data_IF_960254691021
#
_entry.id   IF_960254691021
#
_cell.length_a   1.000
_cell.length_b   1.000
_cell.length_c   1.000
_cell.angle_alpha   90.00
_cell.angle_beta   90.00
_cell.angle_gamma   90.00
#
_symmetry.space_group_name_H-M   'P 1'
#
loop_
_entity.id
_entity.type
_entity.pdbx_description
1 polymer ?
#
# COMPACT_ATOMS: atom_id res chain seq x y z
N UNK A 1 35.93 29.62 29.06
CA UNK A 1 34.53 28.43 28.73
C UNK A 1 35.44 27.10 28.90
N UNK A 2 34.73 26.29 29.66
CA UNK A 2 35.25 24.94 29.19
C UNK A 2 35.61 24.02 28.46
N UNK A 3 36.54 23.78 27.42
CA UNK A 3 35.78 22.64 26.80
C UNK A 3 35.31 21.49 26.56
N UNK A 4 34.39 21.20 26.28
CA UNK A 4 33.51 20.15 26.15
C UNK A 4 34.72 18.86 26.36
N UNK A 5 35.93 18.69 25.90
CA UNK A 5 36.66 17.41 25.98
C UNK A 5 37.17 17.57 27.13
N UNK A 6 37.70 18.52 28.18
CA UNK A 6 38.71 18.49 29.19
C UNK A 6 37.21 18.45 30.21
N UNK A 7 36.22 18.40 30.07
CA UNK A 7 35.15 18.60 31.30
C UNK A 7 34.85 17.55 31.03
N UNK A 8 34.68 16.48 30.53
CA UNK A 8 34.47 14.35 29.92
C UNK A 8 35.71 14.63 30.21
N UNK A 9 36.96 14.21 30.47
CA UNK A 9 38.57 13.94 30.52
C UNK A 9 38.13 13.76 32.28
N UNK A 10 37.62 14.70 32.72
CA UNK A 10 37.35 14.86 34.52
C UNK A 10 36.29 14.29 35.12
N UNK A 11 35.26 14.30 34.27
CA UNK A 11 33.65 13.61 34.67
C UNK A 11 33.69 12.32 34.51
N UNK A 12 34.06 11.64 33.44
CA UNK A 12 34.36 10.14 33.26
C UNK A 12 34.40 9.29 33.74
N UNK A 13 35.15 9.13 34.89
CA UNK A 13 35.83 8.40 35.84
C UNK A 13 35.23 7.78 36.93
N UNK A 14 34.54 8.51 37.26
CA UNK A 14 33.37 8.53 38.29
C UNK A 14 31.85 8.15 38.17
N UNK A 15 31.52 8.15 36.28
CA UNK A 15 29.94 8.39 36.19
C UNK A 15 29.87 7.16 35.43
N UNK A 16 30.67 6.59 35.02
CA UNK A 16 30.26 5.41 33.96
C UNK A 16 29.84 4.51 34.61
N UNK A 17 28.09 4.10 34.20
CA UNK A 17 27.36 3.27 34.99
C UNK A 17 26.76 1.89 33.78
N UNK A 18 26.48 1.44 34.31
CA UNK A 18 25.89 -0.18 33.71
C UNK A 18 25.82 0.22 32.17
N UNK A 19 24.99 1.07 31.62
CA UNK A 19 24.84 0.86 30.52
C UNK A 19 25.49 2.39 29.76
N UNK A 20 25.29 2.57 28.28
CA UNK A 20 25.63 3.85 28.03
C UNK A 20 24.78 5.06 28.15
N UNK A 21 22.84 4.87 28.07
CA UNK A 21 21.85 5.54 27.95
C UNK A 21 22.31 6.05 29.59
N UNK A 22 22.16 5.66 30.61
CA UNK A 22 22.56 5.92 32.03
C UNK A 22 23.62 6.62 31.90
N UNK A 23 24.93 6.18 31.45
CA UNK A 23 25.87 6.45 31.60
C UNK A 23 25.51 8.05 30.91
N UNK A 24 25.41 8.23 29.67
CA UNK A 24 25.15 9.64 29.25
C UNK A 24 24.15 10.93 29.92
N UNK A 25 23.00 9.98 30.60
CA UNK A 25 21.80 10.39 31.28
C UNK A 25 22.60 11.33 32.67
N UNK A 26 23.50 10.51 33.51
CA UNK A 26 24.73 10.74 34.32
C UNK A 26 24.98 11.94 34.29
N UNK A 27 25.92 12.13 32.90
CA UNK A 27 26.83 12.83 32.49
C UNK A 27 26.08 14.40 32.23
N UNK A 28 24.54 13.83 31.44
CA UNK A 28 23.78 14.94 31.31
C UNK A 28 23.56 15.96 32.43
N UNK A 29 23.07 15.00 33.51
CA UNK A 29 22.55 15.66 35.18
C UNK A 29 23.98 16.76 35.43
N UNK A 30 25.23 16.42 35.36
CA UNK A 30 25.89 17.30 35.74
C UNK A 30 26.58 18.90 35.02
N UNK A 31 25.29 19.09 33.81
CA UNK A 31 25.24 20.25 33.64
C UNK A 31 26.89 20.28 32.71
N UNK A 32 26.88 19.22 31.67
CA UNK A 32 28.07 19.58 30.64
C UNK A 32 28.17 20.93 29.47
N UNK A 33 29.28 21.73 29.69
CA UNK A 33 29.62 22.86 29.04
C UNK A 33 29.00 22.58 27.48
N UNK A 34 27.67 22.62 26.97
CA UNK A 34 27.34 22.27 25.73
C UNK A 34 26.40 23.94 25.29
N UNK A 35 26.50 24.23 24.01
CA UNK A 35 25.90 25.80 24.15
C UNK A 35 24.53 25.33 23.63
N UNK A 36 23.85 26.87 24.06
CA UNK A 36 22.10 26.56 24.68
C UNK A 36 21.80 26.21 22.95
N UNK A 37 22.62 26.42 21.68
CA UNK A 37 22.25 26.23 20.46
C UNK A 37 21.86 25.25 19.54
N UNK A 38 22.64 23.99 20.64
CA UNK A 38 22.60 22.45 20.29
C UNK A 38 21.07 21.51 20.75
N UNK A 39 20.26 21.86 19.37
CA UNK A 39 19.02 20.91 19.64
C UNK A 39 19.29 19.71 19.89
N UNK A 40 19.80 18.71 19.93
CA UNK A 40 20.38 17.45 21.16
C UNK A 40 21.25 17.23 21.79
N UNK A 41 21.21 18.12 22.51
CA UNK A 41 22.84 17.98 23.88
C UNK A 41 23.15 16.90 24.16
N UNK A 42 22.12 15.79 24.46
CA UNK A 42 22.56 14.38 24.54
C UNK A 42 23.70 13.59 23.12
N UNK A 43 23.02 13.58 22.11
CA UNK A 43 23.58 13.74 20.99
C UNK A 43 25.50 14.12 21.09
N UNK A 44 25.51 15.48 20.76
CA UNK A 44 26.36 16.12 21.08
C UNK A 44 27.41 15.64 22.39
N UNK A 45 27.09 15.61 23.34
CA UNK A 45 28.07 14.77 24.21
C UNK A 45 28.62 13.13 23.79
N UNK A 46 27.47 12.42 23.51
CA UNK A 46 27.84 11.31 22.75
C UNK A 46 29.37 11.07 21.85
N UNK A 47 28.84 12.10 20.74
CA UNK A 47 29.65 12.17 19.91
C UNK A 47 31.20 12.93 20.08
N UNK A 48 31.20 13.95 21.35
CA UNK A 48 32.02 14.41 22.14
C UNK A 48 33.21 13.54 22.76
N UNK A 49 32.27 12.44 23.24
CA UNK A 49 32.88 11.36 24.03
C UNK A 49 33.40 10.27 23.02
N UNK A 50 32.88 10.25 21.80
CA UNK A 50 33.76 8.96 21.18
C UNK A 50 35.02 9.82 20.77
N UNK A 51 34.82 11.12 19.81
CA UNK A 51 36.11 12.18 19.36
C UNK A 51 37.22 11.85 20.76
N UNK A 52 36.65 11.84 22.14
CA UNK A 52 37.69 12.18 22.71
C UNK A 52 38.45 10.54 23.11
N UNK A 53 37.96 9.22 23.00
CA UNK A 53 38.26 8.14 22.88
C UNK A 53 39.01 7.52 21.06
N UNK A 54 38.58 8.28 20.39
CA UNK A 54 38.79 8.24 19.21
C UNK A 54 40.51 8.73 19.29
N UNK A 55 40.71 10.26 19.52
CA UNK A 55 42.09 10.80 19.96
C UNK A 55 42.82 10.36 20.54
N UNK A 56 42.14 9.68 21.92
CA UNK A 56 43.40 9.47 23.04
C UNK A 56 43.02 7.91 23.62
N UNK A 57 44.82 6.97 22.57
CA UNK A 57 44.72 5.90 23.32
C UNK A 57 44.75 5.22 24.70
N UNK A 58 45.13 6.00 25.82
CA UNK A 58 45.25 5.88 26.63
C UNK A 58 43.97 5.90 27.90
N UNK A 59 42.94 6.45 27.26
CA UNK A 59 41.69 7.15 27.71
C UNK A 59 40.89 5.60 26.73
N UNK A 60 41.05 5.67 25.75
CA UNK A 60 40.24 3.86 25.03
C UNK A 60 40.48 2.94 25.60
N UNK A 61 41.81 2.82 25.98
CA UNK A 61 42.18 1.43 27.24
C UNK A 61 41.76 1.64 28.26
N UNK A 62 42.00 2.74 29.54
CA UNK A 62 40.92 3.03 30.51
C UNK A 62 39.70 2.63 30.33
N UNK A 63 38.95 3.23 29.27
CA UNK A 63 37.57 3.55 28.95
C UNK A 63 37.14 2.38 28.03
N UNK A 64 37.55 1.04 28.42
CA UNK A 64 37.20 0.24 27.43
C UNK A 64 35.99 -0.50 26.82
N UNK A 65 35.27 -0.61 28.42
CA UNK A 65 33.36 -1.09 27.87
C UNK A 65 32.54 0.13 27.65
N UNK A 66 33.23 1.28 27.49
CA UNK A 66 32.50 2.22 26.95
C UNK A 66 32.84 2.45 25.59
N UNK A 67 34.24 2.28 25.29
CA UNK A 67 34.13 2.71 24.01
C UNK A 67 33.97 1.29 23.12
N UNK A 68 33.54 -0.15 23.81
CA UNK A 68 32.90 -1.11 23.12
C UNK A 68 31.63 -0.95 23.19
N UNK A 69 30.93 0.05 24.29
CA UNK A 69 29.47 0.36 24.07
C UNK A 69 29.12 1.68 22.53
N UNK A 70 30.14 2.94 22.47
CA UNK A 70 30.17 3.39 21.64
C UNK A 70 30.05 2.76 20.05
N UNK A 71 31.04 1.74 20.40
CA UNK A 71 31.57 0.72 18.64
C UNK A 71 30.15 0.09 18.82
N UNK A 72 29.97 -0.85 19.60
CA UNK A 72 28.76 -1.93 19.59
C UNK A 72 27.42 -1.33 18.60
N UNK A 73 26.97 0.12 19.10
CA UNK A 73 25.74 0.97 19.37
C UNK A 73 26.17 1.20 17.75
N UNK A 74 27.66 1.45 17.30
CA UNK A 74 27.85 1.84 15.65
C UNK A 74 27.93 0.54 14.69
N UNK A 75 28.48 -0.89 15.28
CA UNK A 75 28.03 -2.00 14.68
C UNK A 75 27.20 -2.59 14.79
N UNK A 76 26.10 -2.31 15.45
CA UNK A 76 24.55 -2.64 15.07
C UNK A 76 24.01 -1.77 13.97
N UNK A 77 24.03 -0.45 14.22
CA UNK A 77 24.11 0.17 12.76
C UNK A 77 24.94 -0.08 11.43
N UNK A 78 26.10 -0.56 11.34
CA UNK A 78 27.35 -0.81 10.51
C UNK A 78 26.96 -2.74 10.08
N UNK A 79 26.56 -3.28 10.74
CA UNK A 79 26.23 -4.81 10.58
C UNK A 79 24.79 -4.59 9.74
N UNK A 80 23.77 -3.26 9.89
CA UNK A 80 22.63 -3.43 8.92
C UNK A 80 23.19 -2.39 7.88
N UNK A 81 24.55 -2.19 7.11
CA UNK A 81 25.20 -1.06 6.35
C UNK A 81 26.29 -2.08 5.38
N UNK A 82 26.25 -2.97 4.67
CA UNK A 82 26.63 -3.69 3.87
C UNK A 82 25.72 -4.34 2.74
N UNK A 83 25.35 -3.95 1.56
CA UNK A 83 24.42 -4.13 1.14
C UNK A 83 25.62 -5.12 -0.21
N UNK A 84 25.93 -5.97 -0.65
CA UNK A 84 26.15 -6.45 -1.87
C UNK A 84 25.13 -6.03 -2.75
N UNK A 85 25.21 -5.73 -3.85
CA UNK A 85 24.64 -5.12 -5.04
C UNK A 85 23.84 -6.04 -5.28
N UNK A 86 24.36 -7.24 -5.16
CA UNK A 86 23.81 -8.49 -5.99
C UNK A 86 22.55 -9.06 -5.01
N UNK A 87 22.09 -8.50 -3.70
CA UNK A 87 21.23 -8.72 -3.34
C UNK A 87 19.93 -7.89 -2.84
N UNK A 88 19.67 -7.17 -4.03
CA UNK A 88 18.51 -6.45 -4.44
C UNK A 88 17.13 -7.19 -4.59
N UNK A 89 16.24 -7.38 -4.15
CA UNK A 89 15.00 -7.71 -5.19
C UNK A 89 14.50 -6.57 -5.69
N UNK A 90 14.43 -7.11 -7.12
CA UNK A 90 14.47 -6.26 -7.99
C UNK A 90 12.91 -6.69 -8.42
N UNK A 91 12.15 -5.80 -8.61
CA UNK A 91 10.55 -5.99 -9.16
C UNK A 91 10.25 -5.14 -11.02
N UNK A 92 10.14 -6.11 -11.84
CA UNK A 92 9.87 -5.20 -12.88
C UNK A 92 8.76 -5.39 -13.33
N UNK A 93 8.36 -4.16 -13.68
CA UNK A 93 6.78 -3.43 -14.34
C UNK A 93 6.54 -4.31 -15.15
N UNK A 94 5.30 -4.70 -15.37
CA UNK A 94 4.42 -5.38 -16.93
C UNK A 94 4.26 -4.08 -17.38
N UNK A 95 5.30 -3.56 -18.81
CA UNK A 95 5.08 -2.65 -19.76
C UNK A 95 3.60 -3.50 -20.36
N UNK A 96 2.37 -3.15 -19.82
CA UNK A 96 1.35 -3.35 -21.16
C UNK A 96 1.23 -2.17 -21.67
N UNK A 97 1.56 -2.04 -23.31
CA UNK A 97 1.09 -1.54 -24.20
C UNK A 97 -0.24 -1.62 -24.54
N UNK A 98 -1.35 -0.11 -24.60
CA UNK A 98 -2.71 -0.68 -24.99
C UNK A 98 -2.23 -0.75 -26.58
N UNK A 99 -2.50 -1.96 -27.06
CA UNK A 99 -2.89 -1.99 -29.01
C UNK A 99 -3.95 -0.98 -28.76
N UNK A 100 -4.22 0.23 -28.79
CA UNK A 100 -5.42 0.86 -29.73
C UNK A 100 -5.86 -0.08 -30.89
N UNK A 101 -6.67 -0.96 -30.93
CA UNK A 101 -6.51 -1.61 -32.38
C UNK A 101 -7.80 -0.71 -32.75
N UNK A 102 -7.49 0.05 -33.88
CA UNK A 102 -8.26 1.08 -34.87
C UNK A 102 -9.18 0.41 -35.41
N UNK A 103 -10.55 -0.11 -35.03
CA UNK A 103 -11.49 -0.75 -36.19
C UNK A 103 -11.79 0.13 -36.51
N UNK A 104 -11.18 0.69 -37.91
CA UNK A 104 -11.95 1.19 -39.01
C UNK A 104 -12.80 0.50 -39.91
N UNK A 105 -14.47 0.97 -39.50
CA UNK A 105 -15.21 0.84 -41.00
C UNK A 105 -15.06 -0.29 -41.72
N UNK A 106 -16.00 -1.32 -41.69
CA UNK A 106 -17.05 -1.49 -42.58
C UNK A 106 -18.10 -2.64 -42.37
N UNK A 107 -19.62 -1.90 -42.98
CA UNK A 107 -20.54 -2.79 -43.36
C UNK A 107 -20.29 -4.70 -43.58
N UNK A 108 -20.84 -5.58 -43.02
CA UNK A 108 -20.94 -6.94 -43.62
C UNK A 108 -21.89 -6.64 -44.79
N UNK A 109 -21.33 -6.55 -46.28
CA UNK A 109 -22.03 -7.16 -47.34
C UNK A 109 -22.21 -8.73 -47.23
N UNK A 110 -23.07 -9.48 -47.72
CA UNK A 110 -23.57 -11.40 -47.43
C UNK A 110 -22.91 -12.00 -48.34
N UNK A 111 -22.35 -12.94 -47.96
CA UNK A 111 -21.96 -14.10 -48.71
C UNK A 111 -21.07 -15.29 -47.98
N UNK A 112 -22.38 -16.46 -48.04
CA UNK A 112 -21.80 -17.58 -47.60
C UNK A 112 -20.37 -18.71 -48.40
N UNK A 113 -20.07 -19.32 -47.36
CA UNK A 113 -19.05 -20.75 -47.83
C UNK A 113 -19.22 -21.32 -46.75
N UNK A 114 -20.01 -22.37 -46.86
CA UNK A 114 -20.67 -23.57 -46.20
C UNK A 114 -18.65 -24.30 -45.95
N UNK A 115 -17.96 -24.81 -44.78
CA UNK A 115 -17.47 -26.54 -44.87
C UNK A 115 -17.76 -26.82 -43.50
N UNK A 116 -18.27 -28.23 -43.31
CA UNK A 116 -19.05 -28.72 -42.05
C UNK A 116 -18.01 -30.01 -41.77
N UNK A 117 -18.35 -30.20 -40.55
CA UNK A 117 -17.94 -31.89 -39.71
C UNK A 117 -16.63 -31.06 -38.57
N UNK A 118 -16.97 -31.36 -37.15
CA UNK A 118 -17.90 -32.10 -36.65
C UNK A 118 -18.00 -31.89 -35.17
N UNK A 119 -19.22 -31.96 -34.59
CA UNK A 119 -19.76 -32.51 -33.31
C UNK A 119 -18.60 -33.06 -32.50
N UNK A 120 -18.15 -32.58 -31.69
CA UNK A 120 -18.32 -32.80 -29.83
C UNK A 120 -18.79 -31.77 -29.02
N UNK A 121 -19.33 -32.38 -28.52
CA UNK A 121 -20.66 -31.80 -27.52
C UNK A 121 -19.74 -31.52 -25.92
N UNK A 122 -20.06 -30.18 -25.80
CA UNK A 122 -19.89 -30.09 -24.14
C UNK A 122 -21.01 -30.86 -23.40
N UNK A 123 -20.77 -31.44 -22.54
CA UNK A 123 -21.43 -31.48 -21.28
C UNK A 123 -21.79 -30.40 -21.00
N UNK A 124 -23.64 -30.75 -21.15
CA UNK A 124 -24.19 -29.75 -20.53
C UNK A 124 -23.70 -29.85 -18.71
N UNK A 125 -23.08 -28.98 -18.64
CA UNK A 125 -22.80 -28.31 -16.81
C UNK A 125 -24.34 -27.57 -16.91
N UNK A 126 -25.05 -28.02 -15.96
CA UNK A 126 -26.43 -27.66 -15.32
C UNK A 126 -25.87 -25.94 -15.27
N UNK A 127 -26.64 -25.32 -15.64
CA UNK A 127 -26.31 -24.12 -15.43
C UNK A 127 -27.11 -23.85 -14.16
N UNK A 128 -25.98 -23.47 -13.06
CA UNK A 128 -26.18 -23.02 -12.50
C UNK A 128 -27.11 -21.44 -12.19
N UNK A 129 -27.80 -20.78 -11.43
CA UNK A 129 -28.75 -19.69 -12.05
C UNK A 129 -28.02 -18.56 -12.42
N UNK A 130 -27.73 -18.01 -13.42
CA UNK A 130 -26.96 -16.93 -13.81
C UNK A 130 -27.63 -15.84 -13.28
N UNK A 131 -26.84 -15.57 -11.87
CA UNK A 131 -27.03 -13.81 -11.78
C UNK A 131 -27.21 -13.20 -13.03
N UNK A 132 -27.96 -12.37 -12.95
CA UNK A 132 -28.26 -11.58 -14.35
C UNK A 132 -26.43 -10.26 -13.91
N UNK A 133 -25.58 -10.63 -14.97
CA UNK A 133 -24.37 -9.64 -14.81
C UNK A 133 -24.39 -8.86 -15.55
N UNK A 134 -24.71 -7.38 -15.07
CA UNK A 134 -25.15 -6.47 -15.92
C UNK A 134 -24.12 -5.86 -16.05
N UNK A 135 -23.52 -5.51 -17.43
CA UNK A 135 -22.78 -4.81 -17.57
C UNK A 135 -22.83 -3.38 -18.49
N UNK A 136 -22.96 -2.16 -17.40
CA UNK A 136 -23.73 -1.51 -17.70
C UNK A 136 -22.50 0.08 -18.84
N UNK A 137 -21.41 -0.37 -18.38
CA UNK A 137 -20.74 0.26 -18.96
C UNK A 137 -19.97 -0.50 -20.10
N UNK A 138 -19.53 0.71 -20.95
CA UNK A 138 -18.85 -0.11 -22.35
C UNK A 138 -17.41 -0.29 -21.92
N UNK A 139 -16.40 -1.18 -22.09
CA UNK A 139 -14.90 -1.53 -21.91
C UNK A 139 -13.77 -0.16 -22.01
N UNK A 140 -14.50 1.43 -22.81
CA UNK A 140 -13.57 2.37 -22.28
C UNK A 140 -14.35 3.35 -20.83
N UNK A 141 -15.35 3.24 -20.62
CA UNK A 141 -16.25 3.93 -19.70
C UNK A 141 -15.62 2.81 -18.27
N UNK A 142 -15.56 1.90 -18.73
CA UNK A 142 -14.77 0.54 -17.37
C UNK A 142 -13.16 0.82 -17.44
N UNK A 143 -12.54 1.04 -17.94
CA UNK A 143 -11.12 1.63 -18.18
C UNK A 143 -11.39 3.56 -17.50
N UNK A 144 -11.95 4.05 -17.81
CA UNK A 144 -12.28 5.56 -16.82
C UNK A 144 -12.12 5.51 -15.59
N UNK A 145 -12.98 4.59 -15.16
CA UNK A 145 -12.91 4.38 -13.39
C UNK A 145 -11.96 3.29 -13.12
N UNK A 146 -11.31 2.46 -13.69
CA UNK A 146 -10.51 1.41 -12.96
C UNK A 146 -9.17 2.17 -12.98
N UNK A 147 -8.40 3.15 -14.32
CA UNK A 147 -7.23 3.47 -14.13
C UNK A 147 -7.06 4.48 -13.07
N UNK A 148 -7.98 5.34 -13.20
CA UNK A 148 -7.79 6.42 -11.48
C UNK A 148 -7.63 6.30 -10.33
N UNK A 149 -8.49 4.68 -10.14
CA UNK A 149 -9.11 3.71 -8.75
C UNK A 149 -7.29 3.46 -8.78
N UNK A 150 -7.03 2.61 -9.54
CA UNK A 150 -5.57 1.88 -9.27
C UNK A 150 -4.60 2.23 -9.07
N UNK A 151 -4.25 4.06 -9.84
CA UNK A 151 -3.14 4.62 -9.71
C UNK A 151 -3.08 5.25 -8.76
N UNK A 152 -4.39 5.65 -7.77
CA UNK A 152 -4.70 6.15 -6.58
C UNK A 152 -4.07 5.15 -5.76
N UNK A 153 -4.58 4.03 -5.66
CA UNK A 153 -4.18 2.81 -4.68
C UNK A 153 -2.73 3.09 -4.61
N UNK A 154 -1.72 2.21 -5.72
CA UNK A 154 -0.72 2.50 -6.11
C UNK A 154 0.15 3.51 -5.45
N UNK A 155 -0.15 4.73 -5.97
CA UNK A 155 0.50 6.02 -5.02
C UNK A 155 0.18 6.14 -3.02
N UNK A 156 -0.75 5.12 -3.02
CA UNK A 156 -1.23 5.21 -1.24
C UNK A 156 0.01 4.10 -0.54
N UNK A 157 -0.12 2.63 -1.61
CA UNK A 157 0.71 1.69 -1.32
C UNK A 157 2.43 2.04 -1.26
N UNK A 158 3.14 2.86 -2.91
CA UNK A 158 3.81 3.38 -2.19
C UNK A 158 4.63 4.20 -1.51
N UNK A 159 3.81 5.23 -1.34
CA UNK A 159 3.76 6.69 0.29
C UNK A 159 3.90 5.42 1.88
N UNK A 160 2.81 4.48 1.81
CA UNK A 160 2.64 3.45 2.61
C UNK A 160 4.43 2.88 3.49
N UNK A 161 4.81 2.31 1.87
CA UNK A 161 5.78 1.42 2.07
C UNK A 161 7.26 2.22 2.11
N UNK A 162 7.20 3.65 1.46
CA UNK A 162 8.41 4.73 1.55
C UNK A 162 8.60 4.85 3.30
N UNK A 163 7.58 5.46 3.61
CA UNK A 163 7.15 5.61 5.46
C UNK A 163 8.05 4.87 6.14
N UNK A 164 7.48 3.67 6.11
CA UNK A 164 8.15 2.09 6.79
C UNK A 164 9.64 2.30 6.47
N UNK A 165 10.03 2.36 5.44
CA UNK A 165 11.35 2.68 4.81
C UNK A 165 12.14 3.31 5.87
N UNK A 166 11.82 4.34 5.72
CA UNK A 166 12.08 5.52 6.35
C UNK A 166 12.15 5.18 8.16
N UNK A 167 11.20 4.52 8.60
CA UNK A 167 10.88 4.82 10.00
C UNK A 167 11.63 3.29 10.76
N UNK A 168 11.70 2.26 9.85
CA UNK A 168 12.08 1.15 10.15
C UNK A 168 13.44 0.59 9.65
N UNK A 169 13.70 1.12 8.95
CA UNK A 169 15.18 0.79 7.94
C UNK A 169 15.00 -0.56 7.83
N UNK A 170 14.72 -1.61 6.94
CA UNK A 170 14.29 -2.53 7.05
C UNK A 170 16.07 -3.45 6.09
N UNK A 171 16.61 -4.06 6.55
CA UNK A 171 17.65 -4.64 6.36
C UNK A 171 17.87 -4.88 5.04
N UNK A 172 16.56 -4.88 3.99
CA UNK A 172 16.61 -4.96 3.00
C UNK A 172 16.45 -4.19 1.91
N UNK A 173 17.40 -3.11 1.14
CA UNK A 173 16.47 -2.12 0.26
C UNK A 173 15.77 -3.00 -1.08
N UNK A 174 14.44 -2.41 -1.13
CA UNK A 174 13.60 -3.52 -2.02
C UNK A 174 13.04 -1.83 -3.36
N UNK A 175 13.81 -2.35 -4.41
CA UNK A 175 13.62 -1.88 -5.36
C UNK A 175 12.49 -1.97 -6.00
N UNK A 176 11.08 -0.44 -5.82
CA UNK A 176 10.17 -0.75 -6.46
C UNK A 176 9.90 0.32 -7.78
N UNK A 177 11.37 0.80 -8.29
CA UNK A 177 10.89 1.82 -9.14
C UNK A 177 10.31 1.32 -10.41
N UNK A 178 10.24 -0.10 -10.53
CA UNK A 178 9.98 -0.73 -11.82
C UNK A 178 8.66 -1.83 -11.09
N UNK A 179 8.42 -1.32 -9.94
CA UNK A 179 7.08 -2.33 -9.70
C UNK A 179 5.53 -1.59 -9.67
N UNK A 180 4.76 -2.53 -10.36
CA UNK A 180 3.59 -2.64 -10.45
C UNK A 180 2.56 -2.85 -8.81
N UNK A 181 1.21 -2.40 -9.57
CA UNK A 181 0.43 -2.65 -8.38
C UNK A 181 0.26 -3.66 -7.10
N UNK A 182 0.52 -4.86 -7.75
CA UNK A 182 0.46 -6.09 -7.76
C UNK A 182 1.75 -6.92 -6.62
N UNK A 183 2.52 -6.50 -7.71
CA UNK A 183 3.92 -6.92 -7.35
C UNK A 183 4.45 -5.92 -5.26
N UNK A 184 3.68 -4.78 -5.05
CA UNK A 184 4.16 -3.99 -3.76
C UNK A 184 3.31 -4.61 -3.03
N UNK A 185 1.89 -4.93 -3.30
CA UNK A 185 0.83 -5.46 -2.61
C UNK A 185 0.80 -7.03 -2.05
N UNK A 186 2.03 -7.76 -2.97
CA UNK A 186 2.25 -9.33 -2.89
C UNK A 186 3.24 -8.52 -1.71
N UNK A 187 4.12 -8.23 -2.28
CA UNK A 187 5.36 -8.34 -0.88
C UNK A 187 4.52 -7.36 0.56
N UNK A 188 3.32 -6.71 0.29
CA UNK A 188 3.32 -6.74 1.68
C UNK A 188 2.04 -7.48 2.37
N UNK A 189 1.54 -8.58 1.42
CA UNK A 189 0.63 -9.25 2.14
C UNK A 189 1.99 -10.64 2.27
N UNK A 190 2.49 -11.04 1.80
CA UNK A 190 3.48 -11.68 2.28
C UNK A 190 4.58 -11.25 3.83
N UNK A 191 4.67 -10.27 3.69
CA UNK A 191 5.76 -9.63 4.66
C UNK A 191 4.73 -8.53 6.02
N UNK A 192 3.36 -9.27 5.78
CA UNK A 192 2.36 -8.28 6.70
C UNK A 192 2.97 -8.12 8.42
N UNK A 193 3.51 -9.44 8.44
CA UNK A 193 4.24 -9.26 10.17
C UNK A 193 5.09 -8.30 10.63
N UNK A 194 6.28 -7.99 9.24
CA UNK A 194 6.62 -6.78 9.20
C UNK A 194 6.03 -4.92 10.04
N UNK A 195 5.02 -4.91 9.54
CA UNK A 195 4.17 -3.80 10.15
C UNK A 195 3.14 -4.30 10.56
N UNK A 196 2.78 -5.34 11.36
CA UNK A 196 2.09 -5.49 12.77
C UNK A 196 3.36 -5.75 14.04
N UNK A 197 3.62 -5.07 14.76
CA UNK A 197 4.40 -5.68 16.01
C UNK A 197 3.52 -6.67 16.61
N UNK A 198 4.08 -7.75 16.65
CA UNK A 198 3.15 -9.04 17.40
C UNK A 198 3.18 -8.63 19.06
N UNK A 199 3.71 -7.63 19.65
CA UNK A 199 3.81 -7.55 21.28
C UNK A 199 3.40 -6.58 21.70
N UNK A 200 3.34 -4.91 20.86
CA UNK A 200 2.33 -3.90 21.04
C UNK A 200 1.72 -3.99 20.35
N UNK A 201 0.31 -3.30 20.36
CA UNK A 201 -0.68 -3.00 19.94
C UNK A 201 -0.58 -1.92 18.55
N UNK A 202 0.85 -1.21 18.39
CA UNK A 202 1.55 -0.83 17.44
C UNK A 202 1.44 -1.18 16.14
N UNK A 203 0.59 -0.77 14.95
CA UNK A 203 0.19 -0.92 14.04
C UNK A 203 0.58 0.13 13.22
N UNK A 204 1.65 -0.24 11.71
CA UNK A 204 1.32 0.71 10.59
C UNK A 204 0.12 1.12 9.85
N UNK A 205 -0.89 0.22 10.30
CA UNK A 205 -2.19 0.04 9.27
C UNK A 205 -3.41 1.31 10.18
N UNK A 206 -4.26 1.78 9.55
CA UNK A 206 -5.36 2.57 10.14
C UNK A 206 -6.76 1.72 9.39
N UNK A 207 -7.73 2.39 10.87
CA UNK A 207 -9.31 1.64 10.25
C UNK A 207 -9.57 0.77 11.04
N UNK A 208 -10.47 -0.06 10.22
CA UNK A 208 -11.06 -1.34 11.12
C UNK A 208 -10.57 -2.37 10.66
N UNK A 209 -9.36 -2.59 9.60
CA UNK A 209 -8.76 -3.25 9.39
C UNK A 209 -7.39 -3.53 9.98
N UNK A 210 -7.19 -2.39 10.77
CA UNK A 210 -5.77 -1.95 11.62
C UNK A 210 -4.77 -3.47 12.32
N UNK A 211 -5.61 -4.33 12.18
CA UNK A 211 -5.23 -5.46 13.47
C UNK A 211 -4.65 -6.52 12.47
N UNK A 212 -5.39 -6.79 11.20
CA UNK A 212 -5.12 -8.00 10.36
C UNK A 212 -6.26 -7.11 8.65
N UNK A 213 -5.02 -6.60 8.27
CA UNK A 213 -5.43 -5.97 6.66
C UNK A 213 -5.63 -7.37 5.84
N UNK A 214 -5.34 -8.38 6.15
CA UNK A 214 -4.60 -9.39 5.10
C UNK A 214 -5.58 -9.77 3.97
N UNK A 215 -7.13 -10.10 4.62
CA UNK A 215 -7.64 -10.45 3.83
C UNK A 215 -8.61 -9.05 2.37
N UNK A 216 -8.20 -8.06 3.69
CA UNK A 216 -8.49 -6.76 2.54
C UNK A 216 -7.65 -6.63 1.23
N UNK A 217 -6.47 -6.44 1.72
CA UNK A 217 -5.37 -6.88 0.79
C UNK A 217 -5.89 -7.72 -0.30
N UNK A 218 -5.82 -9.13 0.31
CA UNK A 218 -6.29 -9.99 -0.98
C UNK A 218 -7.50 -10.03 -1.41
N UNK A 219 -8.66 -9.31 -1.03
CA UNK A 219 -10.03 -9.03 -1.76
C UNK A 219 -9.21 -8.34 -2.67
N UNK A 220 -9.03 -7.31 -2.68
CA UNK A 220 -8.59 -6.35 -3.56
C UNK A 220 -7.43 -6.52 -4.71
N UNK A 221 -6.66 -7.11 -4.57
CA UNK A 221 -5.55 -8.03 -5.43
C UNK A 221 -6.44 -8.74 -6.33
N UNK A 222 -7.80 -9.34 -5.91
CA UNK A 222 -8.41 -10.23 -6.99
C UNK A 222 -8.99 -9.25 -7.59
N UNK A 223 -9.85 -8.41 -7.53
CA UNK A 223 -10.66 -7.51 -8.27
C UNK A 223 -10.04 -6.86 -8.80
N UNK A 224 -8.30 -6.47 -8.92
CA UNK A 224 -7.46 -5.97 -9.57
C UNK A 224 -6.32 -6.72 -10.41
N UNK A 225 -6.80 -8.23 -10.41
CA UNK A 225 -5.90 -8.86 -11.41
C UNK A 225 -6.66 -9.09 -12.47
N UNK A 226 -7.74 -8.55 -12.39
CA UNK A 226 -8.70 -8.65 -13.79
C UNK A 226 -8.21 -7.54 -15.00
N UNK A 227 -7.59 -6.73 -14.20
CA UNK A 227 -7.05 -5.66 -14.96
C UNK A 227 -5.09 -6.22 -15.48
N UNK A 228 -4.87 -6.90 -15.07
CA UNK A 228 -3.56 -7.22 -15.57
C UNK A 228 -3.67 -8.55 -16.17
N UNK A 229 -4.38 -9.30 -16.37
CA UNK A 229 -4.54 -10.65 -17.24
C UNK A 229 -4.53 -10.13 -18.46
N UNK A 230 -3.80 -10.88 -19.19
CA UNK A 230 -3.64 -11.24 -20.80
C UNK A 230 -4.65 -12.34 -21.26
N UNK A 231 -5.82 -11.86 -21.67
CA UNK A 231 -6.37 -12.92 -22.54
C UNK A 231 -7.88 -12.18 -22.86
N UNK A 232 -8.43 -12.71 -24.24
CA UNK A 232 -9.12 -12.80 -25.33
C UNK A 232 -10.51 -11.15 -24.50
N UNK A 233 -10.32 -10.25 -24.79
CA UNK A 233 -11.12 -9.03 -23.80
C UNK A 233 -12.84 -9.40 -24.43
N UNK A 234 -13.55 -9.70 -23.62
CA UNK A 234 -14.93 -9.86 -23.93
C UNK A 234 -15.10 -8.39 -24.38
N UNK A 235 -16.41 -8.68 -25.33
CA UNK A 235 -16.80 -6.98 -25.93
C UNK A 235 -17.85 -5.86 -24.83
N UNK A 236 -18.19 -6.75 -23.98
CA UNK A 236 -19.11 -6.15 -22.16
C UNK A 236 -17.92 -5.90 -21.77
N UNK A 237 -16.83 -5.60 -22.37
CA UNK A 237 -15.33 -5.11 -20.94
C UNK A 237 -15.40 -6.26 -19.66
N UNK A 238 -14.83 -6.04 -19.14
CA UNK A 238 -13.68 -6.94 -17.70
C UNK A 238 -14.03 -6.96 -16.84
N UNK A 239 -15.17 -5.99 -16.28
CA UNK A 239 -15.84 -6.05 -14.49
C UNK A 239 -17.24 -5.68 -15.09
N UNK A 240 -18.19 -6.61 -14.32
CA UNK A 240 -19.54 -6.21 -14.30
C UNK A 240 -19.96 -5.43 -13.33
N UNK A 241 -21.21 -4.51 -13.23
CA UNK A 241 -21.24 -3.51 -12.50
C UNK A 241 -20.95 -3.69 -10.60
N UNK A 242 -21.47 -5.25 -10.54
CA UNK A 242 -21.27 -5.39 -9.21
C UNK A 242 -19.81 -5.56 -8.67
N UNK A 243 -18.62 -5.95 -9.33
CA UNK A 243 -17.41 -5.80 -9.59
C UNK A 243 -16.95 -4.41 -9.66
N UNK A 244 -17.17 -3.44 -10.84
CA UNK A 244 -16.60 -2.24 -10.33
C UNK A 244 -17.06 -1.54 -9.22
N UNK A 245 -17.96 -1.60 -8.43
CA UNK A 245 -18.45 -0.96 -7.10
C UNK A 245 -17.43 -1.72 -6.13
N UNK A 246 -17.47 -2.92 -6.13
CA UNK A 246 -16.66 -3.77 -4.98
C UNK A 246 -15.01 -3.11 -5.12
N UNK A 247 -14.69 -2.87 -6.23
CA UNK A 247 -13.19 -2.74 -6.65
C UNK A 247 -13.30 -1.70 -6.15
N UNK A 248 -14.23 -0.26 -6.47
CA UNK A 248 -14.09 1.13 -5.62
C UNK A 248 -13.88 1.26 -4.30
N UNK A 249 -15.12 0.39 -3.57
CA UNK A 249 -15.21 0.07 -2.59
C UNK A 249 -13.86 -0.26 -1.39
N UNK A 250 -13.35 -1.27 -2.04
CA UNK A 250 -12.01 -2.10 -1.86
C UNK A 250 -11.02 -1.58 -1.65
N UNK A 251 -10.69 -0.51 -2.71
CA UNK A 251 -9.73 0.80 -2.98
C UNK A 251 -10.07 2.14 -1.53
N UNK A 252 -11.13 2.04 -1.23
CA UNK A 252 -11.50 2.80 -0.43
C UNK A 252 -10.84 2.37 0.68
N UNK A 253 -11.13 1.50 1.60
CA UNK A 253 -10.57 0.69 2.20
C UNK A 253 -9.18 0.29 2.60
N UNK A 254 -8.42 -0.01 1.20
CA UNK A 254 -7.34 -0.17 1.57
C UNK A 254 -6.62 1.00 1.85
N UNK A 255 -6.78 2.45 0.66
CA UNK A 255 -6.58 3.92 1.50
C UNK A 255 -6.56 4.67 2.78
N UNK A 256 -7.52 4.05 3.31
CA UNK A 256 -8.13 4.10 5.01
C UNK A 256 -7.10 3.32 5.93
N UNK A 257 -7.12 1.81 5.63
CA UNK A 257 -5.71 1.58 5.84
C UNK A 257 -4.47 1.41 6.02
N UNK A 258 -4.38 2.10 4.64
CA UNK A 258 -2.72 2.42 4.77
C UNK A 258 -2.36 3.58 5.54
N UNK A 259 -3.82 4.63 5.81
CA UNK A 259 -3.46 5.43 6.35
C UNK A 259 -3.35 6.79 5.35
N UNK A 260 -3.52 6.91 4.39
CA UNK A 260 -3.34 8.21 3.19
C UNK A 260 -4.59 9.00 3.27
N UNK A 261 -4.75 10.40 4.35
CA UNK A 261 -6.00 10.97 4.14
C UNK A 261 -6.13 11.78 3.22
N UNK A 262 -4.93 11.74 2.11
CA UNK A 262 -4.99 13.08 0.94
C UNK A 262 -5.19 12.28 -0.20
N UNK A 263 -5.24 11.09 0.01
CA UNK A 263 -5.69 10.15 -1.54
C UNK A 263 -7.17 9.59 -0.97
N UNK A 264 -7.80 9.83 -0.06
CA UNK A 264 -9.21 9.31 0.38
C UNK A 264 -9.99 10.17 -0.04
N UNK A 265 -9.94 11.20 -0.46
CA UNK A 265 -10.72 12.57 -0.41
C UNK A 265 -10.88 12.34 -2.35
N UNK A 266 -10.03 12.30 -3.58
CA UNK A 266 -10.11 12.05 -4.75
C UNK A 266 -10.38 10.56 -5.33
N UNK A 267 -10.53 9.32 -4.47
CA UNK A 267 -11.04 8.00 -4.58
C UNK A 267 -12.30 8.03 -4.43
N UNK A 268 -13.02 8.97 -3.49
CA UNK A 268 -14.44 9.21 -2.98
C UNK A 268 -15.02 9.68 -4.45
N UNK A 269 -14.94 10.52 -4.69
CA UNK A 269 -15.44 11.52 -5.92
C UNK A 269 -15.55 10.54 -6.92
N UNK A 270 -14.66 9.79 -7.07
CA UNK A 270 -14.82 8.33 -8.39
C UNK A 270 -15.53 7.44 -8.30
N UNK A 271 -15.56 7.10 -7.11
CA UNK A 271 -16.51 5.86 -6.60
C UNK A 271 -17.83 6.59 -6.74
N UNK A 272 -18.19 8.06 -6.15
CA UNK A 272 -19.40 8.65 -5.89
C UNK A 272 -19.98 8.87 -7.46
N UNK A 273 -18.97 9.28 -8.27
CA UNK A 273 -19.58 9.22 -9.78
C UNK A 273 -19.79 7.72 -10.31
N UNK A 274 -19.28 6.79 -10.25
CA UNK A 274 -19.10 5.23 -10.36
C UNK A 274 -21.06 4.94 -9.99
N UNK A 275 -21.26 5.33 -8.34
CA UNK A 275 -22.20 4.78 -7.62
C UNK A 275 -23.14 5.83 -8.63
N UNK A 276 -23.39 7.02 -8.84
CA UNK A 276 -24.40 7.77 -9.13
C UNK A 276 -24.61 7.14 -10.90
N UNK A 277 -23.79 7.52 -11.33
CA UNK A 277 -24.44 6.62 -13.21
C UNK A 277 -24.44 5.21 -13.19
N UNK A 278 -24.15 4.32 -12.36
CA UNK A 278 -24.87 2.84 -12.05
C UNK A 278 -26.21 3.24 -11.74
N UNK A 279 -26.25 4.06 -10.69
CA UNK A 279 -27.65 4.23 -10.08
C UNK A 279 -28.75 5.21 -11.26
N UNK A 280 -28.43 5.98 -12.10
CA UNK A 280 -28.91 6.86 -13.06
C UNK A 280 -29.19 5.20 -14.20
N UNK A 281 -28.41 4.40 -14.66
CA UNK A 281 -28.56 3.54 -15.54
C UNK A 281 -29.63 2.04 -15.59
N UNK A 282 -29.36 1.88 -14.09
CA UNK A 282 -29.99 0.87 -12.95
C UNK A 282 -31.89 1.74 -13.25
N UNK A 283 -31.70 2.63 -12.73
CA UNK A 283 -33.15 3.66 -12.45
C UNK A 283 -34.32 3.86 -14.23
N UNK A 284 -33.11 4.33 -15.22
CA UNK A 284 -33.62 4.21 -16.64
C UNK A 284 -33.75 2.82 -17.26
N UNK A 285 -33.53 1.60 -16.70
CA UNK A 285 -33.97 -0.02 -16.97
C UNK A 285 -35.22 -0.17 -16.44
N UNK A 286 -35.71 0.72 -14.57
CA UNK A 286 -36.64 0.49 -14.30
C UNK A 286 -37.90 0.72 -14.92
N UNK A 287 -37.67 2.24 -15.76
CA UNK A 287 -38.43 3.31 -15.98
C UNK A 287 -38.78 2.80 -17.36
N UNK A 288 -38.15 2.40 -18.53
CA UNK A 288 -38.34 1.84 -19.60
C UNK A 288 -38.59 0.22 -20.08
N UNK A 289 -39.21 -0.45 -18.58
CA UNK A 289 -39.49 -1.93 -18.91
C UNK A 289 -41.36 -1.64 -18.41
N UNK A 290 -41.84 -1.97 -19.19
CA UNK A 290 -43.01 -2.64 -19.41
C UNK A 290 -43.33 -4.10 -18.27
N UNK A 291 -44.46 -4.35 -17.97
CA UNK A 291 -44.62 -5.10 -16.67
C UNK A 291 -44.17 -6.96 -16.75
N UNK A 292 -42.84 -7.20 -17.70
CA UNK A 292 -42.95 -8.62 -17.93
C UNK A 292 -41.56 -8.85 -17.77
N UNK A 293 -40.80 -8.03 -17.08
CA UNK A 293 -39.37 -8.23 -16.54
C UNK A 293 -39.01 -7.69 -15.07
N UNK A 294 -39.88 -8.39 -14.03
CA UNK A 294 -40.24 -8.21 -12.81
C UNK A 294 -38.64 -8.42 -12.16
N UNK A 295 -38.03 -10.04 -12.49
CA UNK A 295 -36.99 -9.86 -11.97
C UNK A 295 -35.50 -9.18 -11.90
N UNK A 296 -35.76 -8.57 -13.37
CA UNK A 296 -34.44 -7.39 -13.70
C UNK A 296 -34.93 -6.02 -13.06
N UNK A 297 -36.27 -6.11 -12.39
CA UNK A 297 -36.38 -4.34 -11.44
C UNK A 297 -36.00 -4.81 -9.88
N UNK A 298 -36.42 -5.75 -9.58
CA UNK A 298 -36.07 -6.43 -8.45
C UNK A 298 -34.41 -6.16 -8.29
N UNK A 299 -33.78 -7.19 -9.43
CA UNK A 299 -32.35 -6.85 -9.13
C UNK A 299 -31.65 -5.18 -8.96
N UNK A 300 -32.76 -4.88 -9.98
CA UNK A 300 -32.16 -3.60 -10.57
C UNK A 300 -32.33 -2.39 -8.53
N UNK A 301 -33.55 -2.49 -7.93
CA UNK A 301 -33.74 -1.83 -7.09
C UNK A 301 -32.82 -2.75 -5.39
N UNK A 302 -32.38 -3.79 -5.87
CA UNK A 302 -31.61 -4.53 -4.74
C UNK A 302 -30.28 -4.06 -4.91
N UNK A 303 -30.14 -3.66 -6.02
CA UNK A 303 -28.34 -2.97 -6.36
C UNK A 303 -28.29 -1.27 -5.73
N UNK A 304 -29.42 -0.86 -5.93
CA UNK A 304 -29.57 0.68 -5.71
C UNK A 304 -30.04 0.47 -4.44
N UNK A 305 -30.34 0.14 -3.87
CA UNK A 305 -30.24 -0.40 -2.38
C UNK A 305 -28.61 -0.41 -1.37
N UNK A 306 -28.43 -1.49 -1.98
CA UNK A 306 -26.64 -1.63 -1.81
C UNK A 306 -25.76 -0.83 -1.96
N UNK A 307 -26.12 0.09 -3.14
CA UNK A 307 -25.12 1.85 -3.13
C UNK A 307 -25.98 2.48 -2.13
N UNK A 308 -26.78 3.02 -1.67
CA UNK A 308 -27.43 3.87 -0.81
C UNK A 308 -26.72 3.49 0.56
N UNK A 309 -26.87 2.27 1.04
CA UNK A 309 -26.71 1.79 2.03
C UNK A 309 -24.91 1.64 2.35
N UNK A 310 -24.32 1.42 1.13
CA UNK A 310 -22.73 1.86 1.54
C UNK A 310 -21.88 2.89 1.45
N UNK A 311 -22.48 4.15 0.76
CA UNK A 311 -22.51 5.04 0.76
C UNK A 311 -22.81 6.12 2.28
N UNK A 312 -23.52 5.80 2.95
CA UNK A 312 -23.95 5.72 4.46
C UNK A 312 -23.26 5.30 5.75
N UNK A 313 -22.60 4.00 5.27
CA UNK A 313 -21.43 3.67 6.24
C UNK A 313 -20.29 4.50 6.24
N UNK A 314 -19.78 4.71 4.70
CA UNK A 314 -17.98 5.02 4.30
C UNK A 314 -18.20 6.63 4.98
N UNK A 315 -19.59 7.24 4.86
CA UNK A 315 -19.36 8.70 5.58
C UNK A 315 -19.35 8.12 6.60
N UNK A 316 -20.42 7.84 7.22
CA UNK A 316 -20.27 7.82 9.16
C UNK A 316 -18.56 7.15 9.53
N UNK A 317 -17.64 6.53 8.41
CA UNK A 317 -16.56 6.23 9.05
C UNK A 317 -15.49 7.07 8.75
N UNK A 318 -15.79 8.33 8.60
CA UNK A 318 -14.89 9.62 7.77
C UNK A 318 -14.78 10.52 9.16
N UNK A 319 -16.50 10.55 9.76
CA UNK A 319 -16.34 11.76 10.55
C UNK A 319 -16.53 11.16 11.73
#
# INVERSE_FOLDING_TARGET
>A
MVKLSNWLKVNLKNNIVNTLEETIEGLFRLNPPIKKTVVNKKKALQSSMKNLLCNNEKLRNEYGTLNKWLIEKEEKKRKLNVINETRRAIFKKARISSSVVNIDTSEPDIREEQNVYQSSSPLERESTPSIPQKFSFTPAEQGSYVEPILQHVERALLKFYFKFYYKCNPPRQVDFSDADLLCILNFIIQNITLFTTGHSNETLFHGEHKINPTELFKSFKTETRNHHAHAITQPMGRWNDEELQRLSTLALKVVVCLGDKELFGPLLKIKNELDNKLTERLTLTIENKDEDHVDLVDFALDNINKIKSSNQEHIKRIL
#
